data_IF_288918856600
#
_entry.id   IF_288918856600
#
_cell.length_a   1.000
_cell.length_b   1.000
_cell.length_c   1.000
_cell.angle_alpha   90.00
_cell.angle_beta   90.00
_cell.angle_gamma   90.00
#
_symmetry.space_group_name_H-M   'P 1'
#
loop_
_entity.id
_entity.type
_entity.pdbx_description
1 polymer ?
#
# COMPACT_ATOMS: atom_id res chain seq x y z
N UNK A 1 20.37 5.31 22.66
CA UNK A 1 21.70 6.31 22.48
C UNK A 1 21.72 7.15 21.04
N UNK A 2 21.17 8.09 21.20
CA UNK A 2 20.97 9.02 19.74
C UNK A 2 21.43 9.64 19.69
N UNK A 3 22.71 10.03 18.29
CA UNK A 3 23.24 11.04 18.17
C UNK A 3 22.49 12.22 17.83
N UNK A 4 22.40 13.20 18.22
CA UNK A 4 21.84 14.26 17.82
C UNK A 4 23.06 15.29 17.27
N UNK A 5 23.42 15.53 16.13
CA UNK A 5 24.83 16.42 15.66
C UNK A 5 24.10 18.00 15.12
N UNK A 6 24.12 19.31 16.60
CA UNK A 6 24.12 20.44 16.18
C UNK A 6 24.40 20.74 15.15
N UNK A 7 23.19 21.57 14.03
CA UNK A 7 24.33 22.88 12.93
C UNK A 7 24.67 23.86 13.49
N UNK A 8 26.15 24.21 12.88
CA UNK A 8 26.81 25.78 13.08
C UNK A 8 26.50 26.15 11.69
N UNK A 9 26.46 27.33 11.77
CA UNK A 9 26.27 28.32 10.52
C UNK A 9 27.51 28.94 9.87
N UNK A 10 26.91 29.18 8.85
CA UNK A 10 28.01 30.06 7.64
C UNK A 10 28.87 29.78 6.33
N UNK A 11 28.96 30.42 5.59
CA UNK A 11 28.38 30.67 4.56
C UNK A 11 28.57 30.70 2.90
N UNK A 12 27.47 30.73 1.95
CA UNK A 12 27.62 30.97 0.99
C UNK A 12 28.56 31.21 0.23
N UNK A 13 29.12 30.51 -0.89
CA UNK A 13 29.86 31.33 -2.20
C UNK A 13 29.60 30.51 -3.61
N UNK A 14 29.04 31.19 -4.45
CA UNK A 14 28.78 30.56 -5.58
C UNK A 14 29.95 30.51 -6.26
N UNK A 15 29.90 29.01 -7.68
CA UNK A 15 30.19 29.89 -8.41
C UNK A 15 29.70 28.95 -10.03
N UNK A 16 29.19 29.00 -10.48
CA UNK A 16 28.49 28.29 -12.37
C UNK A 16 29.52 27.99 -13.01
N UNK A 17 30.09 27.21 -13.58
CA UNK A 17 29.55 26.86 -15.28
C UNK A 17 29.54 25.59 -15.51
N UNK A 18 29.11 24.95 -17.07
CA UNK A 18 29.85 23.56 -17.61
C UNK A 18 30.97 23.52 -18.36
N UNK A 19 30.80 22.28 -18.88
CA UNK A 19 31.28 21.76 -20.02
C UNK A 19 32.01 20.55 -20.21
N UNK A 20 32.13 19.42 -20.73
CA UNK A 20 31.22 18.89 -21.78
C UNK A 20 32.42 17.54 -22.25
N UNK A 21 31.51 16.45 -23.06
CA UNK A 21 32.03 15.46 -23.50
C UNK A 21 33.38 15.08 -23.82
N UNK A 22 33.62 13.47 -23.54
CA UNK A 22 34.30 12.68 -24.43
C UNK A 22 33.93 11.35 -24.32
N UNK A 23 33.44 10.53 -25.60
CA UNK A 23 32.91 9.62 -26.05
C UNK A 23 34.20 8.97 -26.90
N UNK A 24 34.49 7.52 -25.98
CA UNK A 24 35.68 6.82 -26.45
C UNK A 24 35.17 5.25 -26.21
N UNK A 25 34.38 4.36 -27.08
CA UNK A 25 34.64 2.84 -27.35
C UNK A 25 35.82 2.28 -27.17
N UNK A 26 36.23 1.42 -26.29
CA UNK A 26 37.30 0.82 -26.64
C UNK A 26 36.92 -0.94 -26.08
N UNK A 27 36.80 -1.89 -27.24
CA UNK A 27 36.53 -3.34 -26.72
C UNK A 27 37.49 -4.07 -26.79
N UNK A 28 38.15 -4.87 -25.40
CA UNK A 28 38.84 -5.60 -25.57
C UNK A 28 38.73 -7.07 -24.82
N UNK A 29 38.29 -8.03 -25.63
CA UNK A 29 38.52 -9.50 -24.56
C UNK A 29 38.74 -10.42 -25.73
N UNK A 30 39.23 -11.95 -25.20
CA UNK A 30 39.89 -12.24 -23.80
C UNK A 30 41.35 -13.17 -23.30
N UNK A 31 41.83 -13.11 -23.34
CA UNK A 31 42.97 -14.41 -23.32
C UNK A 31 43.03 -15.13 -22.34
N UNK A 32 42.79 -16.51 -22.80
CA UNK A 32 42.71 -17.97 -22.54
C UNK A 32 44.15 -18.49 -21.76
N UNK A 33 43.68 -19.06 -20.51
CA UNK A 33 44.89 -19.91 -19.87
C UNK A 33 44.35 -21.63 -19.60
N UNK A 34 44.93 -22.20 -19.92
CA UNK A 34 44.58 -23.89 -20.27
C UNK A 34 45.48 -25.04 -19.33
N UNK A 35 44.39 -25.80 -18.81
CA UNK A 35 44.81 -26.85 -18.68
C UNK A 35 45.46 -27.80 -17.67
N UNK A 36 45.53 -29.27 -16.71
CA UNK A 36 44.44 -30.02 -17.69
C UNK A 36 43.66 -30.58 -16.93
N UNK A 37 42.87 -31.68 -17.33
CA UNK A 37 42.00 -33.17 -16.92
C UNK A 37 42.63 -33.64 -16.76
N UNK A 38 42.26 -34.89 -15.37
CA UNK A 38 42.96 -36.26 -15.52
C UNK A 38 41.63 -37.04 -15.07
N UNK A 39 42.03 -38.19 -15.68
CA UNK A 39 40.82 -39.49 -15.46
C UNK A 39 41.39 -40.35 -16.30
N UNK A 40 41.43 -41.89 -16.39
CA UNK A 40 39.99 -42.68 -15.80
C UNK A 40 40.77 -43.79 -15.26
N UNK A 41 39.59 -44.48 -14.53
CA UNK A 41 38.76 -45.77 -14.02
C UNK A 41 40.08 -47.09 -13.99
N UNK A 42 39.63 -48.43 -13.14
CA UNK A 42 38.00 -48.81 -13.19
C UNK A 42 37.58 -49.86 -12.36
N UNK A 43 36.35 -50.77 -12.11
CA UNK A 43 35.88 -52.09 -11.81
C UNK A 43 35.92 -52.16 -9.95
N UNK A 44 34.94 -52.54 -9.37
CA UNK A 44 33.89 -53.60 -9.54
C UNK A 44 32.73 -53.77 -8.87
N UNK A 45 31.49 -53.80 -9.74
CA UNK A 45 30.35 -55.31 -9.02
C UNK A 45 30.27 -55.63 -7.73
N UNK A 46 29.38 -55.74 -6.70
CA UNK A 46 27.75 -55.97 -6.38
C UNK A 46 27.34 -56.05 -5.16
N UNK A 47 25.94 -56.66 -4.77
CA UNK A 47 24.77 -55.94 -4.42
C UNK A 47 24.07 -55.94 -3.07
N UNK A 48 23.09 -55.85 -2.81
CA UNK A 48 22.20 -55.88 -1.61
C UNK A 48 22.02 -54.66 -0.45
N UNK A 49 20.88 -54.36 0.27
CA UNK A 49 19.27 -54.64 0.66
C UNK A 49 18.37 -53.58 0.30
N UNK A 50 17.28 -53.98 0.18
CA UNK A 50 16.13 -53.08 0.16
C UNK A 50 15.69 -53.18 1.33
N UNK A 51 15.37 -52.04 2.21
CA UNK A 51 14.22 -51.85 3.16
C UNK A 51 13.40 -50.76 2.42
N UNK A 52 12.05 -51.30 2.38
CA UNK A 52 11.00 -49.91 1.91
C UNK A 52 10.26 -50.01 3.41
N UNK A 53 10.37 -48.76 3.79
CA UNK A 53 9.35 -48.09 5.00
C UNK A 53 7.80 -47.22 4.33
N UNK A 54 6.68 -48.06 4.63
CA UNK A 54 5.61 -48.13 4.41
C UNK A 54 4.75 -47.13 4.94
N UNK A 55 4.71 -45.26 4.67
CA UNK A 55 4.14 -44.40 5.31
C UNK A 55 2.90 -44.47 4.59
N UNK A 56 1.91 -44.47 5.54
CA UNK A 56 -0.01 -44.35 4.96
C UNK A 56 -0.27 -43.04 4.65
N UNK A 57 -0.43 -42.32 3.95
CA UNK A 57 -1.37 -41.18 3.72
C UNK A 57 -2.52 -40.98 4.34
N UNK A 58 -2.27 -39.90 5.38
CA UNK A 58 -3.62 -39.12 5.80
C UNK A 58 -4.53 -38.79 4.87
N UNK A 59 -5.94 -38.96 4.50
CA UNK A 59 -6.76 -38.00 4.20
C UNK A 59 -6.87 -37.04 4.54
N UNK A 60 -6.75 -35.80 3.97
CA UNK A 60 -7.29 -34.23 4.09
C UNK A 60 -8.20 -34.09 3.16
N UNK A 61 -9.70 -33.82 3.51
CA UNK A 61 -10.84 -33.59 2.60
C UNK A 61 -10.69 -31.53 1.99
N UNK A 62 -10.75 -32.34 0.81
CA UNK A 62 -10.17 -31.15 -0.07
C UNK A 62 -12.17 -30.55 -0.02
N UNK A 63 -12.19 -29.40 0.51
CA UNK A 63 -13.12 -28.98 0.48
C UNK A 63 -12.98 -27.81 -0.73
N UNK A 64 -13.55 -27.89 -1.94
CA UNK A 64 -13.73 -27.22 -3.13
C UNK A 64 -14.84 -25.68 -2.69
N UNK A 65 -14.31 -24.39 -2.57
CA UNK A 65 -15.25 -23.31 -2.37
C UNK A 65 -15.03 -23.19 -3.85
N UNK A 66 -16.12 -23.49 -5.16
CA UNK A 66 -16.36 -22.74 -6.30
C UNK A 66 -17.38 -21.40 -5.83
N UNK A 67 -16.56 -19.89 -6.71
CA UNK A 67 -16.92 -19.00 -6.06
C UNK A 67 -18.03 -18.91 -7.62
N UNK A 68 -19.26 -19.03 -6.65
CA UNK A 68 -20.49 -18.79 -7.71
C UNK A 68 -20.49 -16.77 -8.48
N UNK A 69 -20.73 -16.93 -9.23
CA UNK A 69 -20.93 -15.65 -9.96
C UNK A 69 -22.83 -15.30 -9.76
N UNK A 70 -22.65 -14.25 -8.95
CA UNK A 70 -24.16 -13.93 -8.68
C UNK A 70 -24.58 -12.65 -9.65
N UNK A 71 -25.43 -12.88 -10.40
CA UNK A 71 -26.25 -12.40 -11.45
C UNK A 71 -26.30 -10.78 -11.06
N UNK A 72 -26.32 -9.85 -11.45
CA UNK A 72 -27.21 -8.33 -11.44
C UNK A 72 -28.43 -8.91 -11.50
N UNK A 73 -29.43 -8.07 -10.38
CA UNK A 73 -31.16 -8.49 -10.09
C UNK A 73 -31.31 -6.29 -9.98
N UNK A 74 -31.52 -5.65 -11.19
CA UNK A 74 -32.85 -4.69 -11.21
C UNK A 74 -33.49 -4.81 -10.64
N UNK A 75 -33.69 -4.45 -9.19
CA UNK A 75 -34.89 -4.43 -8.46
C UNK A 75 -35.65 -2.88 -8.84
N UNK A 76 -36.62 -2.66 -9.21
CA UNK A 76 -37.43 -1.46 -9.21
C UNK A 76 -38.60 -1.44 -8.07
N UNK A 77 -38.18 -0.99 -7.20
CA UNK A 77 -39.26 -0.82 -6.33
C UNK A 77 -39.28 0.90 -5.83
N UNK A 78 -40.35 1.83 -6.76
CA UNK A 78 -41.33 2.82 -6.34
C UNK A 78 -40.87 3.76 -5.08
N UNK A 79 -40.97 5.18 -5.25
CA UNK A 79 -40.02 5.92 -4.59
C UNK A 79 -40.95 6.31 -3.36
N UNK A 80 -39.75 6.83 -2.28
CA UNK A 80 -40.05 7.51 -1.27
C UNK A 80 -38.76 8.41 -1.72
N UNK A 81 -38.98 9.63 -2.03
CA UNK A 81 -37.74 10.95 -2.37
C UNK A 81 -37.64 11.05 -1.01
N UNK A 82 -36.33 10.77 -0.63
CA UNK A 82 -35.56 11.35 0.81
C UNK A 82 -34.17 11.71 0.50
N UNK A 83 -33.92 12.71 0.26
CA UNK A 83 -32.68 13.25 -0.09
C UNK A 83 -31.84 13.21 2.03
N UNK A 84 -31.18 12.59 1.69
CA UNK A 84 -30.16 12.04 2.63
C UNK A 84 -29.25 10.98 2.58
N UNK A 85 -28.17 11.47 1.80
CA UNK A 85 -27.05 10.55 1.27
C UNK A 85 -25.96 10.34 2.92
N UNK A 86 -26.36 9.53 3.31
CA UNK A 86 -25.79 9.16 4.42
C UNK A 86 -24.14 9.51 3.87
N UNK A 87 -23.41 9.96 5.18
CA UNK A 87 -22.18 9.96 5.28
C UNK A 87 -21.31 8.93 5.62
N UNK A 88 -21.59 7.50 4.87
CA UNK A 88 -20.58 6.23 5.02
C UNK A 88 -19.54 5.94 4.28
N UNK A 89 -18.59 5.49 4.83
CA UNK A 89 -17.52 4.94 4.17
C UNK A 89 -17.51 3.24 3.48
N UNK A 90 -17.55 3.61 2.46
CA UNK A 90 -17.53 1.76 1.77
C UNK A 90 -16.43 1.25 1.39
N UNK A 91 -15.27 0.90 2.26
CA UNK A 91 -14.15 0.19 2.18
C UNK A 91 -13.93 -0.69 1.06
N UNK A 92 -13.09 -1.19 -0.19
CA UNK A 92 -12.90 -2.50 -0.70
C UNK A 92 -11.49 -2.07 -0.77
N UNK A 93 -10.64 -3.61 0.16
CA UNK A 93 -9.55 -3.68 0.07
C UNK A 93 -8.80 -4.47 -1.42
N UNK A 94 -8.02 -3.92 -1.90
CA UNK A 94 -8.00 -4.21 -3.25
C UNK A 94 -6.14 -5.56 -2.87
N UNK A 95 -5.87 -6.24 -1.80
CA UNK A 95 -4.73 -6.19 -1.73
C UNK A 95 -3.61 -5.70 -1.96
N UNK A 96 -2.65 -5.41 -0.85
CA UNK A 96 -1.36 -4.92 -1.37
C UNK A 96 -1.42 -3.39 -0.34
N UNK A 97 -1.16 -2.39 -1.20
CA UNK A 97 -1.56 -0.76 -0.54
C UNK A 97 -2.59 -0.39 -1.06
N UNK A 98 -3.28 -1.26 -2.08
CA UNK A 98 -4.41 -0.58 -3.12
C UNK A 98 -5.70 -0.66 -2.73
N UNK A 99 -6.77 0.29 -2.35
CA UNK A 99 -8.04 0.70 -1.91
C UNK A 99 -8.65 1.14 -2.76
N UNK A 100 -10.04 0.63 -2.83
CA UNK A 100 -11.31 1.46 -3.31
C UNK A 100 -12.15 2.14 -2.62
N UNK A 101 -12.59 2.83 -2.14
CA UNK A 101 -13.01 4.13 -1.66
C UNK A 101 -14.00 4.60 -2.27
N UNK A 102 -15.53 4.82 -1.15
CA UNK A 102 -16.44 5.56 -1.86
C UNK A 102 -17.31 6.14 -0.36
N UNK A 103 -17.18 7.34 -0.50
CA UNK A 103 -17.46 8.14 0.61
C UNK A 103 -18.19 9.67 -0.16
N UNK A 104 -19.12 10.61 0.33
CA UNK A 104 -19.31 11.49 0.28
C UNK A 104 -20.04 11.87 -1.47
N UNK A 105 -20.62 10.62 -2.19
CA UNK A 105 -20.76 10.88 -3.30
C UNK A 105 -19.18 10.51 -4.38
N UNK A 106 -18.06 9.79 -3.85
CA UNK A 106 -16.90 9.80 -4.94
C UNK A 106 -16.57 8.75 -4.66
N UNK A 107 -15.76 8.32 -5.85
CA UNK A 107 -14.70 6.96 -5.77
C UNK A 107 -13.46 7.52 -5.67
N UNK A 108 -12.72 6.71 -4.30
CA UNK A 108 -11.62 7.43 -4.62
C UNK A 108 -10.37 6.04 -4.65
N UNK A 109 -9.79 6.16 -5.83
CA UNK A 109 -9.04 4.55 -6.03
C UNK A 109 -7.45 5.28 -5.28
N UNK A 110 -6.65 4.31 -4.75
CA UNK A 110 -5.67 4.72 -3.52
C UNK A 110 -5.15 3.52 -4.22
N UNK A 111 -3.72 3.98 -4.25
CA UNK A 111 -2.15 3.57 -4.57
C UNK A 111 -2.51 1.55 -5.48
N UNK A 112 -3.35 2.32 -6.54
CA UNK A 112 -3.75 1.11 -7.40
C UNK A 112 -1.89 -0.09 -7.83
N UNK A 113 -2.23 -1.55 -8.44
CA UNK A 113 -1.60 -2.37 -8.05
C UNK A 113 -2.45 -3.35 -8.91
N UNK A 114 -3.27 -3.08 -10.24
CA UNK A 114 -3.87 -3.73 -10.16
C UNK A 114 -3.68 -4.97 -12.33
N UNK A 115 -2.32 -4.44 -12.73
CA UNK A 115 -1.70 -4.64 -13.93
C UNK A 115 -0.26 -5.41 -13.85
N UNK A 116 -0.39 -6.01 -13.89
CA UNK A 116 1.08 -6.49 -13.47
C UNK A 116 1.47 -7.28 -12.20
N UNK A 117 2.72 -8.31 -11.77
CA UNK A 117 3.00 -8.14 -10.40
C UNK A 117 3.72 -6.59 -9.85
N UNK A 118 3.47 -6.63 -8.47
CA UNK A 118 4.80 -6.18 -8.05
C UNK A 118 6.27 -6.32 -8.18
N UNK A 119 7.40 -5.69 -8.66
CA UNK A 119 8.77 -6.09 -8.97
C UNK A 119 10.24 -5.15 -8.74
N UNK A 120 8.91 -3.89 -8.56
CA UNK A 120 10.06 -2.56 -8.36
C UNK A 120 11.27 -2.72 -9.48
N UNK A 121 10.90 -3.14 -10.98
CA UNK A 121 11.46 -2.90 -12.26
C UNK A 121 12.65 -4.30 -11.86
N UNK A 122 13.01 -5.08 -10.90
CA UNK A 122 14.29 -6.13 -10.91
C UNK A 122 13.29 -7.18 -10.66
N UNK A 123 12.53 -8.32 -11.47
CA UNK A 123 11.84 -9.34 -11.22
C UNK A 123 12.35 -10.48 -10.18
N UNK A 124 14.17 -10.51 -10.44
CA UNK A 124 14.83 -11.46 -9.74
C UNK A 124 15.12 -11.26 -8.46
N UNK A 125 15.04 -10.02 -8.22
CA UNK A 125 15.25 -9.61 -6.45
C UNK A 125 13.85 -9.89 -5.73
N UNK A 126 12.80 -8.88 -6.71
CA UNK A 126 11.61 -9.56 -6.11
C UNK A 126 10.27 -9.02 -6.83
N UNK A 127 9.26 -9.78 -7.27
CA UNK A 127 8.25 -10.42 -7.50
C UNK A 127 6.89 -11.00 -6.67
N UNK A 128 5.94 -10.46 -6.70
CA UNK A 128 4.99 -9.90 -5.45
C UNK A 128 3.55 -10.13 -6.74
N UNK A 129 2.91 -11.03 -6.40
CA UNK A 129 2.08 -11.11 -7.19
C UNK A 129 0.29 -11.22 -6.27
N UNK A 130 -0.93 -10.57 -6.42
CA UNK A 130 -1.89 -10.40 -5.31
C UNK A 130 -2.04 -12.44 -5.29
N UNK A 131 -3.03 -12.69 -4.19
CA UNK A 131 -3.05 -13.83 -3.82
C UNK A 131 -4.62 -14.09 -4.04
N UNK A 132 -5.53 -13.50 -3.77
CA UNK A 132 -6.81 -13.58 -3.97
C UNK A 132 -7.94 -12.97 -4.93
N UNK A 133 -7.18 -11.48 -5.51
CA UNK A 133 -7.74 -10.99 -6.28
C UNK A 133 -7.37 -11.29 -7.81
N UNK A 134 -6.34 -12.38 -7.92
CA UNK A 134 -5.67 -12.60 -9.38
C UNK A 134 -6.48 -12.30 -10.47
N UNK A 135 -7.55 -12.38 -10.50
CA UNK A 135 -8.26 -11.98 -12.11
C UNK A 135 -9.31 -10.52 -11.76
N UNK A 136 -8.96 -9.79 -11.08
CA UNK A 136 -9.48 -8.25 -10.62
C UNK A 136 -8.25 -7.55 -11.52
N UNK A 137 -9.18 -6.82 -12.58
CA UNK A 137 -8.31 -5.84 -13.68
C UNK A 137 -8.68 -4.47 -13.56
N UNK A 138 -8.30 -3.49 -13.97
CA UNK A 138 -8.18 -2.67 -14.57
C UNK A 138 -9.80 -2.23 -15.35
N UNK A 139 -10.55 -3.12 -15.92
CA UNK A 139 -11.70 -3.12 -16.17
C UNK A 139 -13.00 -3.26 -15.34
N UNK A 140 -12.61 -4.08 -14.32
CA UNK A 140 -13.59 -4.40 -13.34
C UNK A 140 -13.73 -3.15 -12.01
N UNK A 141 -12.61 -2.05 -12.44
CA UNK A 141 -13.43 -0.87 -11.38
C UNK A 141 -14.48 -0.59 -12.06
N UNK A 142 -15.28 0.41 -11.27
CA UNK A 142 -15.99 1.08 -11.36
C UNK A 142 -15.79 2.53 -11.65
N UNK A 143 -16.47 3.69 -12.40
CA UNK A 143 -15.95 4.89 -12.85
C UNK A 143 -15.12 5.61 -11.24
N UNK A 144 -14.23 5.70 -11.45
CA UNK A 144 -12.75 6.62 -10.61
C UNK A 144 -13.07 8.30 -10.50
N UNK A 145 -13.55 8.74 -9.41
CA UNK A 145 -13.57 9.96 -9.61
C UNK A 145 -12.03 10.71 -8.91
N UNK A 146 -11.67 10.30 -8.29
CA UNK A 146 -10.18 10.64 -7.80
C UNK A 146 -9.38 9.69 -7.59
N UNK A 147 -7.57 9.90 -8.12
CA UNK A 147 -6.62 8.85 -7.78
C UNK A 147 -5.76 9.06 -6.71
N UNK A 148 -5.32 8.78 -5.26
CA UNK A 148 -4.68 9.19 -4.29
C UNK A 148 -3.24 8.34 -4.72
N UNK A 149 -2.33 9.11 -4.38
CA UNK A 149 -0.91 8.62 -4.52
C UNK A 149 -0.02 8.85 -3.48
N UNK A 150 0.35 8.10 -2.48
CA UNK A 150 0.48 8.16 -1.31
C UNK A 150 2.14 8.59 -1.41
N UNK A 151 2.75 7.27 -1.70
CA UNK A 151 3.88 7.64 -2.21
C UNK A 151 4.66 7.75 -3.16
N UNK A 152 5.90 7.86 -3.62
CA UNK A 152 6.45 8.13 -4.92
C UNK A 152 6.92 6.40 -5.66
N UNK A 153 7.09 5.29 -4.10
CA UNK A 153 7.25 3.80 -4.75
C UNK A 153 6.74 3.00 -5.52
N UNK A 154 7.41 2.21 -6.19
CA UNK A 154 6.58 0.99 -7.05
C UNK A 154 5.56 0.15 -6.29
N UNK A 155 5.11 -0.01 -5.01
CA UNK A 155 4.41 -0.23 -4.27
C UNK A 155 3.10 0.74 -3.97
N UNK A 156 3.32 2.18 -4.85
CA UNK A 156 1.89 2.71 -4.46
C UNK A 156 1.92 3.58 -5.59
N UNK A 157 3.05 3.53 -6.59
CA UNK A 157 2.91 5.13 -7.94
C UNK A 157 3.30 3.90 -8.83
N UNK A 158 2.13 2.39 -8.82
CA UNK A 158 2.83 1.24 -9.78
C UNK A 158 2.61 1.37 -11.08
N UNK A 159 3.44 1.84 -12.22
CA UNK A 159 3.60 2.79 -13.64
C UNK A 159 2.49 1.69 -14.68
N UNK A 160 2.79 0.12 -14.23
CA UNK A 160 2.30 -0.38 -15.03
C UNK A 160 1.06 -0.96 -15.10
N UNK A 161 0.21 0.03 -13.89
CA UNK A 161 -1.02 0.34 -14.01
C UNK A 161 -1.35 1.32 -13.86
N UNK A 162 -0.34 2.70 -13.70
CA UNK A 162 -1.04 3.69 -14.10
C UNK A 162 -0.84 4.66 -15.25
N UNK A 163 0.27 3.74 -16.12
CA UNK A 163 -0.06 4.16 -17.51
C UNK A 163 -1.03 3.68 -18.45
N UNK A 164 -1.80 2.29 -18.37
CA UNK A 164 -2.79 2.30 -19.27
C UNK A 164 -4.01 3.05 -18.04
N UNK A 165 -4.04 3.18 -17.22
CA UNK A 165 -5.24 4.03 -16.10
C UNK A 165 -5.30 5.42 -17.10
N UNK A 166 -4.29 5.62 -17.28
CA UNK A 166 -4.04 7.33 -17.51
C UNK A 166 -4.67 7.39 -18.80
N UNK A 167 -4.67 6.44 -20.16
CA UNK A 167 -5.04 6.67 -21.44
C UNK A 167 -7.06 6.17 -20.98
N UNK A 168 -7.20 5.27 -19.96
CA UNK A 168 -9.11 4.70 -19.64
C UNK A 168 -9.21 5.72 -19.41
N UNK A 169 -8.51 6.68 -18.58
CA UNK A 169 -9.00 8.35 -17.96
C UNK A 169 -8.61 8.96 -17.73
N UNK A 170 -8.04 9.88 -18.89
CA UNK A 170 -7.34 11.38 -19.35
C UNK A 170 -7.72 12.50 -18.21
N UNK A 171 -9.32 12.09 -17.66
CA UNK A 171 -9.16 13.42 -17.05
C UNK A 171 -9.61 13.70 -15.53
N UNK A 172 -9.19 12.30 -14.77
CA UNK A 172 -9.28 11.62 -13.63
C UNK A 172 -8.41 12.72 -12.70
N UNK A 173 -8.96 13.60 -11.31
CA UNK A 173 -8.20 13.94 -10.93
C UNK A 173 -7.73 12.75 -10.16
N UNK A 174 -6.23 13.66 -9.95
CA UNK A 174 -4.81 12.87 -9.32
C UNK A 174 -4.66 13.73 -7.89
N UNK A 175 -4.99 13.02 -6.44
CA UNK A 175 -4.07 14.13 -5.67
C UNK A 175 -2.91 13.22 -5.29
N UNK A 176 -1.73 13.32 -5.42
CA UNK A 176 -0.45 13.03 -4.49
C UNK A 176 0.61 13.88 -4.09
N UNK A 177 1.66 12.87 -3.27
CA UNK A 177 2.85 12.99 -3.34
C UNK A 177 3.89 14.00 -3.78
N UNK A 178 4.26 15.14 -3.52
CA UNK A 178 5.00 15.86 -4.20
C UNK A 178 6.14 14.94 -5.04
N UNK A 179 6.83 13.85 -4.31
CA UNK A 179 7.75 13.22 -4.63
C UNK A 179 7.72 12.02 -6.03
N UNK A 180 6.17 12.16 -6.28
CA UNK A 180 4.96 10.98 -7.08
C UNK A 180 5.32 12.13 -8.43
N UNK A 181 5.67 13.49 -8.58
CA UNK A 181 5.53 14.38 -9.51
C UNK A 181 6.07 14.25 -10.79
N UNK A 182 7.52 13.32 -11.13
CA UNK A 182 8.75 13.23 -12.19
C UNK A 182 7.86 11.73 -12.69
N UNK A 183 6.98 11.21 -11.95
CA UNK A 183 6.23 9.52 -12.84
C UNK A 183 4.94 10.20 -13.12
N UNK A 184 4.12 11.42 -12.08
CA UNK A 184 2.98 10.97 -12.71
C UNK A 184 2.22 12.55 -13.94
N UNK A 185 3.62 13.63 -14.03
CA UNK A 185 3.36 14.48 -15.18
C UNK A 185 3.34 13.94 -16.11
N UNK A 186 4.46 13.18 -16.56
CA UNK A 186 4.17 12.31 -18.37
C UNK A 186 2.61 11.32 -18.30
N UNK A 187 1.98 11.29 -17.25
CA UNK A 187 0.87 10.45 -17.18
C UNK A 187 -0.55 11.35 -17.14
N UNK A 188 -0.98 12.31 -16.46
CA UNK A 188 -1.72 12.80 -16.25
C UNK A 188 -1.92 14.19 -16.31
N UNK A 189 -2.96 15.00 -16.83
CA UNK A 189 -3.16 15.99 -16.77
C UNK A 189 -3.41 16.83 -15.60
N UNK A 190 -4.34 16.52 -14.81
CA UNK A 190 -5.02 16.76 -13.27
C UNK A 190 -4.45 16.68 -12.25
N UNK A 191 -3.19 16.85 -12.31
CA UNK A 191 -2.39 16.51 -10.69
C UNK A 191 -2.38 17.93 -9.99
N UNK A 192 -2.92 17.36 -8.48
CA UNK A 192 -2.63 17.98 -7.32
C UNK A 192 -2.02 17.48 -6.01
N UNK A 193 -0.81 18.36 -6.21
CA UNK A 193 0.25 17.61 -5.68
C UNK A 193 0.43 18.89 -3.71
N UNK A 194 0.30 17.40 -2.97
CA UNK A 194 -0.04 18.14 -1.45
C UNK A 194 1.36 17.94 -0.65
N UNK A 195 2.00 18.93 -0.19
CA UNK A 195 3.12 19.34 0.77
C UNK A 195 2.20 18.46 1.98
N UNK A 196 2.96 18.19 3.10
CA UNK A 196 2.10 18.12 4.68
C UNK A 196 1.79 19.08 5.39
N UNK A 197 0.05 19.21 5.51
CA UNK A 197 -0.66 20.18 6.00
C UNK A 197 -1.35 20.61 5.15
N UNK A 198 -0.72 20.58 3.30
CA UNK A 198 -2.15 21.35 2.79
C UNK A 198 -3.65 20.44 2.55
N UNK A 199 -4.30 21.35 2.28
CA UNK A 199 -5.60 20.68 1.59
C UNK A 199 -6.35 20.64 0.65
N UNK A 200 -7.09 19.91 0.20
CA UNK A 200 -7.82 19.85 -1.41
C UNK A 200 -9.27 19.60 -1.09
N UNK A 201 -10.10 20.04 -1.70
CA UNK A 201 -11.52 20.26 -1.25
C UNK A 201 -12.07 19.30 -2.70
N UNK A 202 -12.39 18.12 -3.09
CA UNK A 202 -12.82 17.07 -4.06
C UNK A 202 -14.42 17.45 -3.93
N UNK A 203 -15.12 17.72 -5.22
CA UNK A 203 -16.42 18.27 -5.30
C UNK A 203 -16.93 17.20 -5.79
N UNK A 204 -17.81 16.38 -5.24
CA UNK A 204 -18.61 14.77 -5.75
C UNK A 204 -20.14 15.92 -6.84
N UNK A 205 -20.60 14.83 -7.86
CA UNK A 205 -21.46 15.54 -8.37
C UNK A 205 -22.74 15.93 -7.98
N UNK A 206 -23.43 14.18 -6.80
CA UNK A 206 -24.56 15.31 -6.02
C UNK A 206 -24.08 16.56 -5.19
N UNK A 207 -23.30 17.57 -5.16
CA UNK A 207 -22.86 18.82 -4.65
C UNK A 207 -22.35 18.55 -3.29
N UNK A 208 -21.89 17.18 -2.71
CA UNK A 208 -21.23 16.97 -1.67
C UNK A 208 -19.92 17.18 -1.93
N UNK A 209 -18.71 17.56 -0.64
CA UNK A 209 -17.67 17.57 -0.86
C UNK A 209 -17.16 16.69 0.09
N UNK A 210 -15.26 16.85 -0.49
CA UNK A 210 -15.10 15.56 0.30
C UNK A 210 -13.43 16.30 1.10
N UNK A 211 -12.85 16.92 2.15
CA UNK A 211 -11.36 17.57 2.09
C UNK A 211 -10.60 15.89 2.28
N UNK A 212 -9.21 16.28 1.53
CA UNK A 212 -8.33 15.55 1.49
C UNK A 212 -7.22 16.35 2.06
N UNK A 213 -6.45 16.29 3.09
CA UNK A 213 -5.54 16.70 4.15
C UNK A 213 -3.96 15.61 3.88
N UNK A 214 -3.26 16.13 2.96
CA UNK A 214 -1.86 15.33 3.72
C UNK A 214 -0.91 15.60 5.02
N UNK A 215 -0.88 14.59 5.35
CA UNK A 215 0.31 14.66 6.68
C UNK A 215 1.85 13.97 6.25
N UNK A 216 2.35 14.52 6.95
CA UNK A 216 3.88 13.82 6.94
C UNK A 216 4.34 12.11 7.32
N UNK A 217 4.61 11.39 6.38
CA UNK A 217 5.11 9.96 6.37
C UNK A 217 6.04 10.01 6.69
N UNK A 218 6.61 8.62 6.32
CA UNK A 218 8.54 8.68 6.18
C UNK A 218 8.86 8.67 5.40
N UNK A 219 10.36 9.27 5.76
CA UNK A 219 11.21 9.84 4.70
C UNK A 219 12.25 8.71 3.89
N UNK A 220 11.65 8.40 2.51
CA UNK A 220 12.19 7.33 2.38
C UNK A 220 13.40 7.18 0.94
N UNK A 221 15.00 8.19 1.81
CA UNK A 221 16.12 8.05 1.31
C UNK A 221 17.11 9.11 1.79
N UNK A 222 17.61 9.59 1.90
CA UNK A 222 18.40 10.68 2.06
C UNK A 222 17.65 11.21 3.20
N UNK A 223 18.18 11.79 4.53
CA UNK A 223 17.31 12.56 5.72
C UNK A 223 16.88 13.97 4.69
N UNK A 224 17.14 14.70 3.68
CA UNK A 224 17.01 15.75 3.55
C UNK A 224 15.98 15.62 2.20
N UNK A 225 15.39 14.18 2.08
CA UNK A 225 14.21 14.58 1.00
C UNK A 225 13.01 14.58 1.53
N UNK A 226 11.97 14.99 0.75
CA UNK A 226 10.72 15.25 1.49
C UNK A 226 10.34 13.86 2.11
N UNK A 227 9.38 13.96 3.11
CA UNK A 227 8.66 12.75 3.30
C UNK A 227 7.28 12.64 2.75
N UNK A 228 7.00 11.16 2.45
CA UNK A 228 5.87 10.74 2.17
C UNK A 228 4.76 10.99 2.23
N UNK A 229 3.80 10.91 1.83
CA UNK A 229 2.47 11.41 2.62
C UNK A 229 1.08 10.03 3.05
N UNK A 230 1.15 10.38 4.57
CA UNK A 230 -0.37 9.82 4.66
C UNK A 230 -1.51 10.91 4.11
N UNK A 231 -3.08 10.64 4.66
CA UNK A 231 -4.07 11.73 4.19
C UNK A 231 -5.19 11.29 5.40
N UNK A 232 -5.69 12.55 5.46
CA UNK A 232 -6.47 12.30 6.70
C UNK A 232 -8.11 12.95 5.29
N UNK A 233 -9.26 12.19 5.38
CA UNK A 233 -10.40 12.81 4.08
C UNK A 233 -10.90 12.45 5.24
N UNK A 234 -11.99 13.97 5.47
CA UNK A 234 -13.64 14.19 5.96
C UNK A 234 -13.92 14.73 4.97
N UNK A 235 -15.79 14.44 5.39
CA UNK A 235 -16.81 14.84 4.74
C UNK A 235 -17.15 16.05 5.24
N UNK A 236 -17.74 17.31 4.70
CA UNK A 236 -18.19 18.63 5.48
C UNK A 236 -19.09 18.89 6.04
N UNK A 237 -19.93 17.77 6.54
CA UNK A 237 -20.97 17.81 7.84
C UNK A 237 -20.13 17.01 8.85
N UNK A 238 -18.25 16.75 8.86
CA UNK A 238 -17.77 16.03 9.76
C UNK A 238 -18.26 15.15 10.50
N UNK A 239 -19.08 14.22 9.98
CA UNK A 239 -20.20 13.00 10.67
C UNK A 239 -18.69 12.11 11.05
N UNK A 240 -18.18 11.53 9.89
CA UNK A 240 -16.94 10.75 9.95
C UNK A 240 -15.64 11.18 9.15
N UNK A 241 -14.59 10.70 10.03
CA UNK A 241 -13.51 10.87 9.36
C UNK A 241 -12.63 9.82 8.91
N UNK A 242 -12.18 9.53 8.07
CA UNK A 242 -10.56 8.56 7.92
C UNK A 242 -8.85 9.07 8.09
N UNK A 243 -8.41 8.56 8.15
CA UNK A 243 -6.79 8.73 8.26
C UNK A 243 -6.50 7.05 7.95
N UNK A 244 -5.22 7.56 6.57
CA UNK A 244 -4.64 6.59 6.36
C UNK A 244 -3.11 6.62 5.97
N UNK A 245 -2.74 5.60 6.46
CA UNK A 245 -1.42 5.54 6.98
C UNK A 245 -0.48 4.37 6.30
N UNK A 246 0.16 4.42 5.31
CA UNK A 246 0.23 2.79 4.48
C UNK A 246 1.42 2.02 5.45
N UNK A 247 2.33 2.76 6.21
CA UNK A 247 3.71 2.24 6.72
C UNK A 247 3.49 2.24 7.88
N UNK A 248 2.06 2.53 8.68
CA UNK A 248 2.15 3.15 10.27
C UNK A 248 3.62 4.29 10.69
N UNK A 249 4.19 4.36 9.79
CA UNK A 249 5.54 5.44 9.92
C UNK A 249 4.55 7.03 9.87
N UNK A 250 4.60 7.71 10.55
CA UNK A 250 3.71 8.89 11.04
C UNK A 250 4.08 9.86 11.89
N UNK A 251 4.57 11.47 11.68
CA UNK A 251 5.08 11.98 12.61
C UNK A 251 3.57 12.47 13.89
N UNK A 252 3.73 11.71 14.76
CA UNK A 252 2.88 11.62 15.93
C UNK A 252 2.65 12.80 16.49
N UNK A 253 3.02 13.88 16.38
CA UNK A 253 3.16 15.23 17.06
C UNK A 253 2.22 15.72 16.10
N UNK A 254 2.59 15.93 14.83
CA UNK A 254 1.45 16.79 14.04
C UNK A 254 0.30 16.49 14.01
N UNK A 255 -0.24 14.70 14.34
CA UNK A 255 -1.04 14.63 14.68
C UNK A 255 -2.11 14.68 16.02
N UNK A 256 -1.39 15.25 16.76
CA UNK A 256 -1.91 15.34 18.35
C UNK A 256 -3.28 16.23 18.17
N UNK A 257 -3.27 17.02 17.35
CA UNK A 257 -4.80 17.86 16.74
C UNK A 257 -5.55 17.68 15.94
N UNK A 258 -5.28 16.68 15.44
CA UNK A 258 -6.02 15.79 14.38
C UNK A 258 -7.10 15.14 14.62
N UNK A 259 -8.20 14.24 14.28
CA UNK A 259 -9.20 13.61 13.98
C UNK A 259 -9.69 12.58 13.53
N UNK A 260 -9.75 11.25 13.48
CA UNK A 260 -9.96 9.97 12.65
C UNK A 260 -11.08 9.56 13.46
N UNK A 261 -11.89 9.07 12.52
CA UNK A 261 -13.02 7.89 13.22
C UNK A 261 -12.96 6.99 13.20
N UNK A 262 -12.62 6.47 11.79
CA UNK A 262 -11.11 5.28 10.71
C UNK A 262 -9.99 5.65 10.96
N UNK A 263 -8.86 4.53 11.26
CA UNK A 263 -7.70 4.42 10.84
C UNK A 263 -7.43 3.26 10.09
N UNK A 264 -7.10 3.58 9.24
CA UNK A 264 -6.73 2.19 7.79
C UNK A 264 -4.97 2.29 7.76
N UNK A 265 -4.25 1.21 8.55
CA UNK A 265 -2.97 1.34 8.30
C UNK A 265 -2.35 -0.22 8.98
N UNK A 266 -0.96 -0.40 8.64
CA UNK A 266 -0.55 -1.99 8.90
C UNK A 266 -0.92 -1.69 10.23
N UNK A 267 -0.98 -3.49 10.87
CA UNK A 267 -0.52 -3.97 11.83
C UNK A 267 0.27 -4.83 12.09
N UNK A 268 1.09 -5.71 11.16
CA UNK A 268 1.93 -6.58 11.01
C UNK A 268 3.06 -5.65 10.87
N UNK A 269 4.12 -5.58 11.43
CA UNK A 269 5.30 -5.16 11.32
C UNK A 269 6.32 -6.04 10.08
N UNK A 270 7.07 -5.28 9.28
CA UNK A 270 7.84 -6.22 8.15
C UNK A 270 9.06 -5.31 8.49
N UNK A 271 10.15 -6.15 8.26
CA UNK A 271 11.29 -6.24 8.79
C UNK A 271 12.39 -6.80 7.75
N UNK A 272 13.66 -5.83 7.14
CA UNK A 272 14.55 -6.54 6.33
C UNK A 272 15.69 -6.85 7.73
N UNK A 273 16.97 -7.14 7.26
CA UNK A 273 18.09 -7.00 8.12
C UNK A 273 18.61 -5.67 8.18
N UNK A 274 18.15 -5.37 9.23
CA UNK A 274 18.51 -3.77 10.24
C UNK A 274 17.42 -2.64 9.55
N UNK A 275 16.75 -3.42 9.01
CA UNK A 275 15.48 -1.75 8.38
C UNK A 275 14.10 -2.28 8.85
N UNK A 276 13.34 -1.30 9.26
CA UNK A 276 12.16 -1.34 9.31
C UNK A 276 11.52 -1.14 8.32
N UNK A 277 10.99 -2.42 7.40
CA UNK A 277 9.84 -1.42 6.21
C UNK A 277 8.84 -1.20 6.48
N UNK A 278 7.59 -1.59 7.42
CA UNK A 278 6.40 -1.36 7.78
C UNK A 278 6.41 -1.46 9.33
N UNK A 279 6.09 -0.23 9.81
CA UNK A 279 5.38 0.00 11.45
C UNK A 279 4.65 -1.01 12.10
N UNK A 280 4.73 -1.31 13.38
CA UNK A 280 4.00 -2.66 13.89
C UNK A 280 3.08 -2.44 14.91
N UNK A 281 2.50 -3.36 15.84
CA UNK A 281 0.92 -3.14 16.25
C UNK A 281 0.90 -1.77 17.31
N UNK A 282 2.16 -1.59 17.92
CA UNK A 282 2.55 -0.52 18.89
C UNK A 282 2.42 0.96 18.25
N UNK A 283 3.10 0.88 16.79
CA UNK A 283 3.16 2.28 16.77
C UNK A 283 1.23 2.36 16.09
N UNK A 284 0.46 1.19 15.78
CA UNK A 284 -0.42 1.62 15.27
C UNK A 284 -1.70 1.86 15.90
N UNK A 285 -1.32 1.05 17.54
CA UNK A 285 -2.46 1.55 18.93
C UNK A 285 -2.13 2.73 19.30
N UNK A 286 -0.63 3.45 19.23
CA UNK A 286 -0.42 4.40 19.44
C UNK A 286 -1.48 5.76 18.60
N UNK A 287 -1.38 5.22 17.38
CA UNK A 287 -1.96 6.24 16.22
C UNK A 287 -3.26 6.34 16.18
N UNK A 288 -4.07 5.08 16.79
CA UNK A 288 -5.51 5.36 17.06
C UNK A 288 -5.43 6.06 18.13
N UNK A 289 -4.97 6.00 19.40
CA UNK A 289 -4.87 6.57 20.49
C UNK A 289 -4.93 8.11 20.32
N UNK A 290 -3.69 8.42 19.45
CA UNK A 290 -3.61 10.06 19.34
C UNK A 290 -4.73 10.70 18.59
N UNK A 291 -5.54 9.92 17.03
CA UNK A 291 -6.49 10.24 16.79
C UNK A 291 -8.19 9.82 17.23
N UNK A 292 -7.81 9.60 18.32
CA UNK A 292 -9.03 9.06 18.74
C UNK A 292 -9.88 8.03 17.84
N UNK A 293 -9.40 7.29 17.20
CA UNK A 293 -9.70 6.19 16.94
C UNK A 293 -11.16 5.39 17.07
N UNK A 294 -12.42 5.21 16.66
CA UNK A 294 -13.39 4.39 17.15
C UNK A 294 -13.77 3.40 16.25
N UNK A 295 -12.69 3.15 14.84
CA UNK A 295 -12.46 1.74 14.15
C UNK A 295 -10.90 1.56 13.62
N UNK A 296 -10.29 0.81 13.68
CA UNK A 296 -9.04 0.48 13.09
C UNK A 296 -9.26 -0.77 11.89
N UNK A 297 -8.92 -0.50 10.74
CA UNK A 297 -9.15 -1.23 9.77
C UNK A 297 -7.84 -2.11 9.10
N UNK A 298 -7.08 -3.03 10.01
CA UNK A 298 -5.35 -3.49 9.27
C UNK A 298 -5.75 -3.54 7.81
N UNK A 299 -4.32 -2.85 7.44
CA UNK A 299 -3.97 -3.48 6.02
C UNK A 299 -3.15 -4.44 6.04
N UNK A 300 -3.06 -5.52 5.13
CA UNK A 300 -2.11 -6.38 4.83
C UNK A 300 -0.91 -6.46 3.92
N UNK A 301 -0.73 -5.29 3.75
CA UNK A 301 0.08 -4.37 2.36
C UNK A 301 1.19 -6.01 2.22
N UNK A 302 1.89 -6.75 2.79
CA UNK A 302 2.63 -7.61 2.03
C UNK A 302 2.64 -9.18 2.67
N UNK A 303 0.91 -9.30 2.43
CA UNK A 303 0.08 -10.30 2.12
C UNK A 303 -0.15 -10.73 0.72
N UNK A 304 0.74 -10.88 0.14
CA UNK A 304 1.52 -11.46 -1.47
C UNK A 304 1.87 -12.72 -1.92
N UNK A 305 1.67 -13.05 -3.28
CA UNK A 305 2.39 -14.03 -3.10
C UNK A 305 4.02 -13.59 -3.81
N UNK A 306 4.62 -13.89 -2.94
CA UNK A 306 6.32 -12.64 -3.35
C UNK A 306 6.85 -14.26 -3.36
N UNK A 307 7.96 -13.86 -4.45
CA UNK A 307 9.64 -14.40 -4.86
C UNK A 307 10.21 -13.73 -4.77
N UNK A 308 11.60 -14.07 -5.18
CA UNK A 308 13.24 -13.54 -5.15
C UNK A 308 13.57 -13.34 -3.56
N UNK A 309 15.21 -12.87 -3.87
CA UNK A 309 16.01 -12.55 -2.98
C UNK A 309 15.17 -12.16 -1.87
N UNK A 310 14.67 -10.73 -2.27
CA UNK A 310 14.47 -9.82 -1.15
C UNK A 310 12.92 -10.27 -0.65
N UNK A 311 12.26 -11.39 -0.66
CA UNK A 311 10.57 -11.81 -0.29
C UNK A 311 11.62 -13.42 0.43
N UNK A 312 12.60 -13.49 0.50
CA UNK A 312 13.30 -14.50 1.12
C UNK A 312 13.93 -14.20 2.82
N UNK A 313 14.15 -12.51 3.03
CA UNK A 313 14.67 -12.04 4.00
C UNK A 313 13.57 -11.44 4.79
N UNK A 314 12.45 -11.01 4.37
CA UNK A 314 11.65 -9.85 4.67
C UNK A 314 11.06 -11.11 5.76
N UNK A 315 10.73 -10.43 7.16
CA UNK A 315 10.30 -11.27 8.66
C UNK A 315 9.37 -10.33 8.62
N UNK A 316 8.10 -10.90 9.09
CA UNK A 316 6.62 -10.39 9.28
C UNK A 316 6.77 -10.48 11.36
N UNK A 317 6.22 -9.43 12.66
CA UNK A 317 6.51 -9.59 13.93
C UNK A 317 4.88 -9.26 13.93
N UNK A 318 4.22 -9.98 14.97
CA UNK A 318 3.30 -9.44 15.37
C UNK A 318 1.72 -10.31 14.81
N UNK A 319 0.92 -10.71 15.04
CA UNK A 319 -0.53 -11.22 14.82
C UNK A 319 -1.86 -10.07 14.77
N UNK A 320 -2.93 -10.04 14.12
CA UNK A 320 -3.92 -9.61 14.23
C UNK A 320 -4.76 -9.60 15.34
N UNK A 321 -4.62 -11.64 16.13
CA UNK A 321 -4.93 -11.37 17.56
C UNK A 321 -3.87 -10.46 18.75
N UNK A 322 -2.99 -10.55 18.61
CA UNK A 322 -2.06 -9.39 19.50
C UNK A 322 -1.86 -8.07 19.09
N UNK A 323 -2.39 -7.96 18.29
CA UNK A 323 -2.99 -6.41 18.06
C UNK A 323 -4.25 -5.71 18.46
N UNK A 324 -5.33 -6.84 18.18
CA UNK A 324 -6.66 -6.66 18.79
C UNK A 324 -6.48 -6.54 20.68
N UNK A 325 -5.41 -7.22 21.27
CA UNK A 325 -5.71 -7.57 22.48
C UNK A 325 -5.25 -5.75 23.10
N UNK A 326 -4.23 -5.43 22.48
CA UNK A 326 -3.32 -4.25 22.36
C UNK A 326 -4.21 -3.26 22.64
N UNK A 327 -4.82 -3.31 21.09
CA UNK A 327 -6.11 -2.01 21.17
C UNK A 327 -6.88 -2.32 22.11
N UNK A 328 -7.82 -3.22 22.65
CA UNK A 328 -8.69 -3.82 23.75
C UNK A 328 -8.02 -2.87 25.11
N UNK A 329 -6.64 -3.51 25.15
CA UNK A 329 -6.17 -2.64 26.74
C UNK A 329 -6.34 -0.89 26.52
N UNK A 330 -5.45 -0.48 25.47
CA UNK A 330 -5.25 0.66 25.64
C UNK A 330 -6.44 1.84 25.10
N UNK A 331 -7.47 1.24 23.93
CA UNK A 331 -8.79 1.80 23.22
C UNK A 331 -9.72 1.06 23.71
N UNK A 332 -10.39 1.00 24.61
CA UNK A 332 -11.46 -0.61 24.96
C UNK A 332 -12.17 0.02 24.26
N UNK A 333 -12.60 1.19 23.56
CA UNK A 333 -14.13 1.60 22.77
C UNK A 333 -13.63 1.50 20.99
N UNK A 334 -12.69 1.11 20.90
CA UNK A 334 -11.82 0.98 19.17
C UNK A 334 -12.79 -0.11 18.88
N UNK A 335 -12.94 -0.43 17.79
CA UNK A 335 -13.47 -1.63 17.14
C UNK A 335 -12.19 -2.16 16.24
N UNK A 336 -11.98 -3.16 15.58
CA UNK A 336 -11.00 -3.34 14.73
C UNK A 336 -11.75 -4.03 13.63
N UNK A 337 -11.97 -3.70 12.81
CA UNK A 337 -12.50 -3.92 11.44
C UNK A 337 -11.62 -4.68 10.46
N UNK A 338 -11.92 -6.35 10.59
CA UNK A 338 -10.70 -6.77 8.99
C UNK A 338 -11.39 -6.64 7.86
N UNK A 339 -10.94 -5.99 7.02
CA UNK A 339 -11.10 -6.23 5.63
C UNK A 339 -10.95 -7.37 5.19
N UNK A 340 -11.87 -7.95 4.29
CA UNK A 340 -12.09 -8.92 2.97
C UNK A 340 -11.52 -8.84 1.58
N UNK A 341 -10.42 -9.21 0.94
CA UNK A 341 -10.13 -8.79 -0.14
C UNK A 341 -11.71 -8.46 -1.24
N UNK A 342 -11.40 -7.66 -1.87
CA UNK A 342 -12.46 -7.29 -2.95
C UNK A 342 -13.64 -7.23 -2.30
N UNK A 343 -14.14 -7.81 -1.07
CA UNK A 343 -15.20 -7.38 -0.25
C UNK A 343 -15.40 -6.38 0.06
N UNK A 344 -16.31 -5.01 -0.12
CA UNK A 344 -17.18 -3.51 0.47
C UNK A 344 -17.19 -3.96 1.99
N UNK A 345 -16.33 -3.57 2.73
CA UNK A 345 -16.52 -3.03 4.59
C UNK A 345 -17.52 -1.58 4.56
N UNK A 346 -18.67 -1.28 4.60
CA UNK A 346 -19.30 -0.81 5.38
C UNK A 346 -19.51 0.10 6.82
N UNK A 347 -18.78 1.51 6.85
CA UNK A 347 -18.44 1.78 7.97
C UNK A 347 -19.64 3.25 7.81
N UNK A 348 -20.52 3.39 8.79
CA UNK A 348 -21.10 4.44 9.29
C UNK A 348 -20.82 5.17 9.90
N UNK A 349 -21.58 6.70 10.15
CA UNK A 349 -21.40 7.27 11.53
C UNK A 349 -21.96 6.82 12.73
N UNK A 350 -20.75 6.93 13.79
CA UNK A 350 -21.57 6.86 15.26
C UNK A 350 -22.50 7.40 14.94
N UNK A 351 -23.14 6.65 15.57
CA UNK A 351 -24.58 7.01 16.68
C UNK A 351 -24.30 8.39 17.69
N UNK A 352 -24.87 9.38 17.07
CA UNK A 352 -24.86 9.78 18.99
C UNK A 352 -25.20 9.03 19.85
N UNK A 353 -24.20 8.72 20.67
CA UNK A 353 -24.75 8.31 22.21
C UNK A 353 -25.28 9.00 22.67
N UNK A 354 -26.96 9.12 23.44
CA UNK A 354 -27.98 9.73 23.94
C UNK A 354 -27.66 9.47 25.12
#
# INVERSE_FOLDING_TARGET
MAMVVSGGKMPLHANALPLSIINTKTRVRPAASSFPLFSPAPHSHSPSSSLSIRFKPLQHVSRSLSVVSSVLSEDRATGVSGSGGTDAFKLTYLEGNSWLWETGGLRILVDPILVGNLDFGIPWLYDAAKRFLKGFKLDDLPEVDCLLITQSLDDHCHLNTLRPLSKKSPDVKVIATPNAKPLLDPLFRNVTYLEPGESYELNARNGSKVRVKATAGPVLGPPWQRPENGYLLASPEDQISLYYEPHCVCNMELLKNERADIVITPVIKQLLPQFTLVSGQEDAVQLAKILKAKFVVPMQNGDLDAKGILASIIKKEGTIESFKDLLARELPKAQVLEPIAGVPLEILPPTSDV
#
